data_IF_507099968264
#
_entry.id   IF_507099968264
#
_cell.length_a   1.000
_cell.length_b   1.000
_cell.length_c   1.000
_cell.angle_alpha   90.00
_cell.angle_beta   90.00
_cell.angle_gamma   90.00
#
_symmetry.space_group_name_H-M   'P 1'
#
loop_
_entity.id
_entity.type
_entity.pdbx_description
1 polymer ?
#
# COMPACT_ATOMS: atom_id res chain seq x y z
N UNK A 1 22.66 -8.37 -2.61
CA UNK A 1 22.26 -8.38 -3.43
C UNK A 1 21.06 -9.62 -3.67
N UNK A 2 19.64 -8.72 -4.19
CA UNK A 2 18.86 -10.02 -4.46
C UNK A 2 18.47 -10.43 -5.87
N UNK A 3 17.25 -11.42 -6.11
CA UNK A 3 17.27 -12.10 -7.37
C UNK A 3 15.84 -11.15 -8.01
N UNK A 4 15.65 -10.17 -8.13
CA UNK A 4 14.20 -9.55 -8.46
C UNK A 4 14.77 -9.20 -10.07
N UNK A 5 13.66 -9.27 -10.59
CA UNK A 5 14.44 -9.32 -12.03
C UNK A 5 13.11 -7.57 -12.46
N UNK A 6 13.25 -6.65 -13.36
CA UNK A 6 12.96 -5.45 -13.69
C UNK A 6 12.90 -6.02 -14.87
N UNK A 7 11.76 -4.82 -15.42
CA UNK A 7 11.42 -4.75 -17.25
C UNK A 7 12.28 -3.69 -17.25
N UNK A 8 12.69 -2.46 -16.85
CA UNK A 8 13.71 -1.56 -17.36
C UNK A 8 14.95 -1.04 -16.42
N UNK A 9 15.61 -0.26 -16.75
CA UNK A 9 17.10 0.26 -15.91
C UNK A 9 16.27 1.05 -14.88
N UNK A 10 15.59 1.80 -15.20
CA UNK A 10 14.77 2.81 -14.00
C UNK A 10 14.21 1.96 -12.98
N UNK A 11 13.13 1.28 -13.23
CA UNK A 11 13.09 0.19 -12.14
C UNK A 11 14.01 -0.55 -11.39
N UNK A 12 14.66 -0.95 -12.05
CA UNK A 12 16.08 -1.63 -11.09
C UNK A 12 16.83 -0.68 -10.26
N UNK A 13 17.26 0.45 -10.78
CA UNK A 13 17.92 1.57 -10.01
C UNK A 13 17.18 1.94 -9.42
N UNK A 14 15.94 2.45 -9.53
CA UNK A 14 15.02 3.07 -8.20
C UNK A 14 14.78 1.80 -6.88
N UNK A 15 15.09 0.53 -7.48
CA UNK A 15 14.95 -0.65 -6.64
C UNK A 15 15.95 -0.68 -5.71
N UNK A 16 17.25 -0.64 -6.30
CA UNK A 16 18.33 -0.40 -5.32
C UNK A 16 18.85 0.52 -4.69
N UNK A 17 18.46 1.95 -5.09
CA UNK A 17 18.47 3.18 -4.20
C UNK A 17 17.73 2.96 -3.04
N UNK A 18 16.32 2.66 -2.84
CA UNK A 18 15.13 2.79 -2.23
C UNK A 18 15.42 1.22 -1.03
N UNK A 19 16.16 -0.06 -1.27
CA UNK A 19 15.91 -1.16 -0.63
C UNK A 19 17.12 -1.48 -0.76
N UNK A 20 18.00 -1.46 -1.50
CA UNK A 20 19.36 -1.93 -0.91
C UNK A 20 20.72 -0.56 -0.25
N UNK A 21 20.38 0.57 -0.73
CA UNK A 21 20.95 1.69 -0.27
C UNK A 21 20.29 2.37 1.17
N UNK A 22 18.95 2.06 0.66
CA UNK A 22 18.32 2.76 1.81
C UNK A 22 17.59 3.95 1.75
N UNK A 23 17.97 4.95 0.43
CA UNK A 23 17.89 6.38 0.06
C UNK A 23 16.46 6.62 0.20
N UNK A 24 16.31 7.50 0.74
CA UNK A 24 14.72 8.21 1.41
C UNK A 24 14.84 9.81 0.76
N UNK A 25 15.16 10.16 -0.02
CA UNK A 25 15.24 11.42 -0.29
C UNK A 25 14.25 12.16 -0.40
N UNK A 26 12.80 11.81 -0.02
CA UNK A 26 11.72 12.70 0.11
C UNK A 26 10.95 12.70 0.72
N UNK A 27 10.79 13.92 1.77
CA UNK A 27 10.90 14.10 3.03
C UNK A 27 9.44 15.14 3.43
N UNK A 28 8.59 14.28 4.61
CA UNK A 28 6.98 14.91 4.94
C UNK A 28 7.45 16.04 5.56
N UNK A 29 7.31 17.28 5.71
CA UNK A 29 7.13 18.52 5.93
C UNK A 29 6.82 18.92 7.61
N UNK A 30 5.44 17.99 7.59
CA UNK A 30 4.30 17.68 8.40
C UNK A 30 4.82 16.58 9.46
N UNK A 31 6.03 15.63 9.16
CA UNK A 31 6.10 14.78 10.41
C UNK A 31 7.26 14.00 10.31
N UNK A 32 8.19 14.79 9.07
CA UNK A 32 9.41 14.50 8.76
C UNK A 32 9.84 13.15 8.49
N UNK A 33 8.69 11.97 8.19
CA UNK A 33 8.50 10.61 7.52
C UNK A 33 9.38 10.95 5.86
N UNK A 34 10.61 10.06 5.76
CA UNK A 34 11.10 9.83 4.53
C UNK A 34 10.95 8.85 3.91
N UNK A 35 10.78 9.26 2.12
CA UNK A 35 9.89 8.56 1.40
C UNK A 35 11.34 8.09 0.13
N UNK A 36 11.19 6.63 -0.62
CA UNK A 36 11.99 6.63 -1.56
C UNK A 36 11.85 7.31 -2.90
N UNK A 37 10.19 7.24 -2.74
CA UNK A 37 9.46 8.21 -4.07
C UNK A 37 8.65 9.19 -3.85
N UNK A 38 8.24 10.21 -4.69
CA UNK A 38 7.61 11.04 -4.69
C UNK A 38 6.54 11.28 -4.39
N UNK A 39 6.17 10.11 -5.30
CA UNK A 39 4.63 9.40 -5.43
C UNK A 39 4.13 8.66 -4.13
N UNK A 40 5.18 8.09 -3.34
CA UNK A 40 4.48 7.96 -2.08
C UNK A 40 4.68 9.08 -0.85
N UNK A 41 5.30 9.89 -0.90
CA UNK A 41 5.50 11.30 -0.68
C UNK A 41 3.82 11.47 -0.75
N UNK A 42 3.60 11.99 -1.74
CA UNK A 42 2.23 12.47 -2.26
C UNK A 42 0.84 11.55 -1.56
N UNK A 43 0.73 10.53 -1.68
CA UNK A 43 0.09 9.63 -1.32
C UNK A 43 -0.11 9.41 0.30
N UNK A 44 1.42 9.88 1.05
CA UNK A 44 1.01 10.13 1.81
C UNK A 44 0.85 11.02 2.99
N UNK A 45 0.89 12.46 2.40
CA UNK A 45 0.46 13.78 2.54
C UNK A 45 -1.21 13.61 2.45
N UNK A 46 -1.77 13.23 1.30
CA UNK A 46 -3.09 13.31 0.77
C UNK A 46 -4.13 12.31 2.00
N UNK A 47 -3.27 11.19 2.15
CA UNK A 47 -4.18 10.27 3.05
C UNK A 47 -3.97 10.29 4.22
N UNK A 48 -2.99 10.65 4.94
CA UNK A 48 -2.85 10.79 6.50
C UNK A 48 -2.74 12.34 7.05
N UNK A 49 -2.33 12.97 6.37
CA UNK A 49 -2.53 14.41 6.55
C UNK A 49 -3.66 15.18 6.35
N UNK A 50 -4.59 15.06 5.19
CA UNK A 50 -5.67 15.85 4.49
C UNK A 50 -7.17 14.75 4.74
N UNK A 51 -6.24 13.34 5.40
CA UNK A 51 -7.23 12.51 5.75
C UNK A 51 -8.60 12.10 3.97
N UNK A 52 -7.91 12.28 2.85
CA UNK A 52 -8.20 11.51 1.44
C UNK A 52 -8.77 10.39 1.32
N UNK A 53 -9.77 10.09 1.14
CA UNK A 53 -10.45 8.57 0.82
C UNK A 53 -10.80 8.42 -0.58
N UNK A 54 -10.01 8.42 -1.37
CA UNK A 54 -10.15 8.73 -3.01
C UNK A 54 -11.05 7.28 -3.58
N UNK A 55 -10.98 6.05 -2.47
CA UNK A 55 -11.86 4.75 -3.25
C UNK A 55 -12.77 4.39 -2.66
N UNK A 56 -14.29 4.53 -3.06
CA UNK A 56 -15.22 3.92 -2.72
C UNK A 56 -15.88 3.19 -2.88
N UNK A 57 -16.38 2.44 -2.07
CA UNK A 57 -17.15 1.20 -2.00
C UNK A 57 -18.66 1.68 -3.04
N UNK A 58 -18.76 1.12 -3.80
CA UNK A 58 -20.51 1.12 -4.96
C UNK A 58 -21.21 0.43 -4.09
N UNK A 59 -21.04 -1.14 -3.00
CA UNK A 59 -22.04 -1.59 -2.23
C UNK A 59 -22.81 -0.71 -1.44
N UNK A 60 -21.82 0.18 -0.27
CA UNK A 60 -21.88 0.67 0.81
C UNK A 60 -21.60 1.64 1.24
N UNK A 61 -20.91 2.49 0.01
CA UNK A 61 -20.42 3.83 0.62
C UNK A 61 -19.21 4.15 1.39
N UNK A 62 -18.68 3.39 1.69
CA UNK A 62 -17.24 3.18 2.63
C UNK A 62 -16.35 3.75 1.64
N UNK A 63 -15.46 4.62 1.80
CA UNK A 63 -14.28 5.13 1.50
C UNK A 63 -12.88 4.43 2.28
N UNK A 64 -11.94 4.39 1.46
CA UNK A 64 -10.81 3.71 1.45
C UNK A 64 -9.51 4.49 1.50
N UNK A 65 -8.20 4.72 1.54
CA UNK A 65 -7.05 5.19 1.88
C UNK A 65 -6.76 4.76 0.24
N UNK A 66 -6.40 3.63 0.10
CA UNK A 66 -6.08 3.10 -0.85
C UNK A 66 -7.24 1.60 -1.57
N UNK A 67 -6.70 1.63 -3.24
CA UNK A 67 -7.44 0.35 -4.13
C UNK A 67 -7.26 -1.02 -3.09
N UNK A 68 -5.69 -1.47 -2.51
CA UNK A 68 -5.84 -2.74 -2.14
C UNK A 68 -6.73 -2.90 -0.77
N UNK A 69 -7.07 -1.35 0.15
CA UNK A 69 -8.17 -1.86 1.27
C UNK A 69 -9.25 -1.98 0.73
N UNK A 70 -9.62 -1.02 0.02
CA UNK A 70 -11.70 -1.50 -0.74
C UNK A 70 -11.25 -2.94 -1.43
N UNK A 71 -10.04 -3.25 -2.00
CA UNK A 71 -10.68 -4.65 -2.90
C UNK A 71 -10.68 -5.67 -1.50
N UNK A 72 -9.71 -5.58 -0.64
CA UNK A 72 -10.01 -6.43 0.39
C UNK A 72 -11.19 -6.47 1.38
N UNK A 73 -12.10 -4.82 1.35
CA UNK A 73 -13.25 -5.08 2.00
C UNK A 73 -14.01 -5.59 1.12
N UNK A 74 -14.05 -5.31 -0.34
CA UNK A 74 -15.45 -5.71 -0.94
C UNK A 74 -15.43 -7.95 -0.89
N UNK A 75 -13.78 -8.11 -0.62
CA UNK A 75 -13.45 -9.66 -0.71
C UNK A 75 -13.75 -9.97 0.66
N UNK A 76 -14.23 -9.21 1.90
CA UNK A 76 -14.30 -10.12 3.55
C UNK A 76 -15.45 -9.77 3.22
N UNK A 77 -16.28 -8.51 3.55
CA UNK A 77 -17.27 -7.92 3.53
C UNK A 77 -18.47 -8.61 2.67
N UNK A 78 -18.25 -8.26 1.68
CA UNK A 78 -19.24 -8.52 0.58
C UNK A 78 -19.01 -9.79 -0.24
N UNK A 79 -18.32 -10.32 -0.43
CA UNK A 79 -17.99 -11.86 -0.68
C UNK A 79 -18.10 -12.83 0.07
N UNK A 80 -17.69 -12.48 1.15
CA UNK A 80 -17.66 -13.52 2.58
C UNK A 80 -15.74 -14.36 2.28
N UNK A 81 -15.27 -13.84 1.25
CA UNK A 81 -13.92 -14.89 1.19
C UNK A 81 -13.04 -14.39 2.34
N UNK A 82 -12.69 -15.41 2.92
CA UNK A 82 -11.62 -15.70 3.93
C UNK A 82 -10.62 -16.75 3.27
N UNK A 83 -9.09 -16.20 3.39
CA UNK A 83 -8.31 -16.57 2.80
C UNK A 83 -7.21 -17.94 3.98
N UNK A 84 -7.80 -17.34 5.28
CA UNK A 84 -6.72 -18.24 6.04
C UNK A 84 -7.44 -18.92 7.16
N UNK A 85 -7.20 -20.21 6.73
CA UNK A 85 -8.06 -21.22 7.65
C UNK A 85 -7.09 -21.27 8.99
N UNK A 86 -7.64 -21.58 9.50
CA UNK A 86 -6.45 -21.94 11.60
C UNK A 86 -6.58 -23.74 11.23
N UNK A 87 -5.96 -24.10 11.03
CA UNK A 87 -5.66 -25.60 11.49
C UNK A 87 -5.86 -26.25 12.68
N UNK A 88 -6.04 -25.23 13.29
CA UNK A 88 -5.60 -25.75 15.17
C UNK A 88 -7.82 -25.60 15.56
N UNK A 89 -8.33 -24.76 14.46
CA UNK A 89 -9.70 -24.65 14.95
C UNK A 89 -10.22 -24.59 13.32
N UNK A 90 -11.45 -25.08 12.80
CA UNK A 90 -12.01 -24.91 11.72
C UNK A 90 -12.45 -23.60 10.97
N UNK A 91 -12.21 -22.32 12.36
CA UNK A 91 -12.50 -21.08 11.63
C UNK A 91 -11.61 -20.56 10.46
N UNK A 92 -12.48 -19.70 9.58
CA UNK A 92 -12.16 -19.21 8.17
C UNK A 92 -11.76 -17.49 8.81
N UNK A 93 -10.69 -17.12 7.99
CA UNK A 93 -10.29 -15.37 8.57
C UNK A 93 -9.86 -14.59 7.39
#
# INVERSE_FOLDING_TARGET
>A
MCAKRFGNKKSLLLHIKTVHDGRKDFICNECEKKFGQTSDLLKHQRTVHEGRKDFACDKCEKKFRSNSDLFRHQQTVHEGRRHFACDNCEKKF
#
